data_IF_764779419909
#
_entry.id   IF_764779419909
#
_cell.length_a   1.000
_cell.length_b   1.000
_cell.length_c   1.000
_cell.angle_alpha   90.00
_cell.angle_beta   90.00
_cell.angle_gamma   90.00
#
_symmetry.space_group_name_H-M   'P 1'
#
loop_
_entity.id
_entity.type
_entity.pdbx_description
1 polymer ?
#
# COMPACT_ATOMS: atom_id res chain seq x y z
N UNK A 1 10.90 0.34 -9.96
CA UNK A 1 11.35 1.43 -9.02
C UNK A 1 10.36 2.19 -8.84
N UNK A 2 9.06 2.24 -9.72
CA UNK A 2 7.80 3.37 -9.62
C UNK A 2 6.69 3.20 -7.90
N UNK A 3 7.13 1.79 -7.73
CA UNK A 3 6.18 1.32 -6.88
C UNK A 3 5.93 2.12 -5.51
N UNK A 4 7.68 2.35 -4.86
CA UNK A 4 7.53 3.55 -3.78
C UNK A 4 7.38 4.67 -3.53
N UNK A 5 7.09 5.58 -4.78
CA UNK A 5 6.75 6.65 -4.91
C UNK A 5 5.35 6.78 -5.46
N UNK A 6 4.85 5.90 -5.86
CA UNK A 6 2.93 6.11 -6.07
C UNK A 6 2.59 5.20 -4.70
N UNK A 7 3.23 4.60 -3.96
CA UNK A 7 2.72 4.05 -2.83
C UNK A 7 2.60 5.18 -1.41
N UNK A 8 3.66 5.84 -1.88
CA UNK A 8 3.84 7.18 -1.03
C UNK A 8 2.49 8.41 -1.27
N UNK A 9 2.48 8.61 -2.37
CA UNK A 9 2.03 10.01 -2.88
C UNK A 9 0.18 9.09 -2.08
N UNK A 10 0.08 7.67 -2.50
CA UNK A 10 -1.02 7.42 -2.25
C UNK A 10 -1.44 7.80 -0.58
N UNK A 11 -0.45 7.16 0.38
CA UNK A 11 -0.78 7.19 1.35
C UNK A 11 -0.92 8.55 2.20
N UNK A 12 -0.41 9.46 1.76
CA UNK A 12 -0.81 10.86 1.94
C UNK A 12 -1.64 11.82 1.26
N UNK A 13 -2.46 11.80 0.03
CA UNK A 13 -3.81 11.52 -0.33
C UNK A 13 -4.69 11.05 0.31
N UNK A 14 -4.83 9.89 0.73
CA UNK A 14 -5.61 9.20 1.62
C UNK A 14 -6.03 10.14 2.80
N UNK A 15 -5.10 9.64 3.45
CA UNK A 15 -5.14 10.98 4.53
C UNK A 15 -5.48 12.15 4.89
N UNK A 16 -5.17 12.90 3.67
CA UNK A 16 -5.79 14.05 3.39
C UNK A 16 -7.35 14.12 2.76
N UNK A 17 -7.73 13.01 2.12
CA UNK A 17 -8.61 12.56 1.96
C UNK A 17 -10.15 12.43 3.11
N UNK A 18 -9.49 11.45 4.33
CA UNK A 18 -9.72 10.70 5.65
C UNK A 18 -10.31 12.17 6.50
N UNK A 19 -9.08 12.80 6.60
CA UNK A 19 -9.14 14.15 7.40
C UNK A 19 -8.70 15.58 6.57
N UNK A 20 -9.75 16.22 5.85
CA UNK A 20 -9.87 17.39 5.59
C UNK A 20 -9.10 18.43 6.36
N UNK A 21 -7.93 19.15 5.67
CA UNK A 21 -7.32 20.75 6.24
C UNK A 21 -6.54 20.05 7.37
N UNK A 22 -6.06 18.93 6.79
CA UNK A 22 -4.84 18.55 7.55
C UNK A 22 -3.32 19.24 7.37
N UNK A 23 -2.38 19.46 8.63
CA UNK A 23 -1.36 20.17 8.43
C UNK A 23 -0.20 19.73 8.09
N UNK A 24 0.98 19.74 7.41
CA UNK A 24 2.15 18.95 7.71
C UNK A 24 2.78 18.34 8.37
N UNK A 25 2.48 19.35 9.78
CA UNK A 25 2.94 18.55 11.30
C UNK A 25 1.91 17.12 11.80
N UNK A 26 0.61 17.24 11.54
CA UNK A 26 0.08 16.39 11.43
C UNK A 26 0.14 15.13 10.47
N UNK A 27 0.57 15.12 9.36
CA UNK A 27 0.78 14.31 8.40
C UNK A 27 1.95 13.46 9.00
N UNK A 28 3.26 13.99 9.42
CA UNK A 28 4.66 13.76 9.89
C UNK A 28 3.97 12.92 11.35
N UNK A 29 3.27 12.72 12.05
CA UNK A 29 3.03 12.30 13.08
C UNK A 29 2.10 11.07 12.51
N UNK A 30 1.23 11.50 11.77
CA UNK A 30 0.57 10.03 11.44
C UNK A 30 0.81 8.93 10.32
N UNK A 31 1.82 9.52 9.57
CA UNK A 31 2.29 8.65 8.53
C UNK A 31 3.85 7.85 8.74
N UNK A 32 4.66 6.79 8.67
CA UNK A 32 5.64 6.60 9.36
C UNK A 32 6.33 6.77 7.83
N UNK A 33 6.51 8.34 7.75
CA UNK A 33 7.23 8.46 6.47
C UNK A 33 8.54 9.43 6.58
N UNK A 34 9.43 10.02 6.51
CA UNK A 34 10.57 11.14 6.93
C UNK A 34 9.87 12.38 6.62
N UNK A 35 10.32 13.45 7.55
CA UNK A 35 9.62 14.57 7.29
C UNK A 35 10.00 15.37 5.92
N UNK A 36 11.58 15.18 5.33
CA UNK A 36 11.35 14.97 3.75
C UNK A 36 10.90 15.20 2.90
N UNK A 37 10.11 13.57 3.09
CA UNK A 37 9.43 12.75 1.73
C UNK A 37 7.87 13.57 1.88
N UNK A 38 7.53 14.07 3.27
CA UNK A 38 6.28 14.89 3.43
C UNK A 38 6.55 16.00 2.19
N UNK A 39 7.39 16.68 2.70
CA UNK A 39 7.15 17.91 2.04
C UNK A 39 7.62 17.79 0.60
N UNK A 40 7.81 16.81 0.10
CA UNK A 40 8.48 16.88 -1.02
C UNK A 40 7.23 16.18 -1.79
N UNK A 41 6.34 15.08 -1.42
CA UNK A 41 5.17 14.59 -2.17
C UNK A 41 4.40 15.76 -1.75
N UNK A 42 4.01 16.91 -0.91
CA UNK A 42 3.16 17.49 -0.57
C UNK A 42 2.97 18.82 -1.40
N UNK A 43 4.37 18.99 -1.74
CA UNK A 43 5.26 19.88 -3.38
C UNK A 43 4.75 19.13 -4.26
N UNK A 44 4.80 18.11 -4.84
CA UNK A 44 4.04 17.37 -5.82
C UNK A 44 2.81 17.18 -6.06
N UNK A 45 2.15 16.41 -4.97
CA UNK A 45 0.58 16.86 -5.21
C UNK A 45 -0.01 18.01 -5.57
N UNK A 46 0.52 19.36 -4.84
CA UNK A 46 -0.02 20.47 -4.76
C UNK A 46 -0.07 21.14 -6.42
N UNK A 47 1.60 20.88 -6.88
CA UNK A 47 2.05 21.47 -8.07
C UNK A 47 1.12 20.43 -8.97
N UNK A 48 0.44 19.16 -8.78
CA UNK A 48 0.00 18.30 -10.03
C UNK A 48 -1.67 18.81 -9.97
N UNK A 49 -2.45 19.51 -9.03
CA UNK A 49 -3.50 19.80 -8.32
C UNK A 49 -4.44 18.65 -7.54
N UNK A 50 -3.81 17.84 -7.34
CA UNK A 50 -4.50 16.86 -6.49
C UNK A 50 -4.59 16.91 -5.23
N UNK A 51 -3.81 17.99 -4.47
CA UNK A 51 -4.13 18.78 -3.28
C UNK A 51 -4.48 20.47 -3.51
N UNK A 52 -5.30 21.11 -3.01
CA UNK A 52 -5.14 22.37 -2.71
C UNK A 52 -4.56 22.50 -1.16
N UNK A 53 -3.55 23.90 -1.12
CA UNK A 53 -3.10 24.49 -0.19
C UNK A 53 -3.59 25.55 0.09
N UNK A 54 -4.43 25.63 1.33
CA UNK A 54 -4.86 26.42 2.34
C UNK A 54 -4.05 27.04 3.36
N UNK A 55 -4.64 28.20 4.48
CA UNK A 55 -3.91 28.31 4.91
C UNK A 55 -5.45 28.39 6.26
N UNK A 56 -4.84 27.90 7.24
CA UNK A 56 -5.68 27.68 8.12
C UNK A 56 -4.92 28.63 9.42
N UNK A 57 -5.75 29.57 9.84
CA UNK A 57 -5.01 30.18 11.17
C UNK A 57 -3.39 29.97 11.11
N UNK A 58 -2.96 30.92 10.02
CA UNK A 58 -1.53 30.93 9.70
C UNK A 58 -0.68 29.59 9.46
N UNK A 59 -1.42 28.52 9.19
CA UNK A 59 -0.69 26.98 9.28
C UNK A 59 -1.18 26.64 7.49
N UNK A 60 -0.33 26.22 6.80
CA UNK A 60 -0.82 25.34 5.59
C UNK A 60 -1.37 24.36 5.99
N UNK A 61 -2.83 24.15 5.26
CA UNK A 61 -3.73 23.36 5.36
C UNK A 61 -3.55 22.69 4.12
N UNK A 62 -4.02 21.18 3.94
CA UNK A 62 -4.53 20.43 2.52
C UNK A 62 -5.52 20.05 2.95
N UNK A 63 -6.38 19.93 2.04
CA UNK A 63 -7.52 19.29 1.19
C UNK A 63 -7.00 18.26 -0.24
N UNK A 64 -8.02 17.71 -0.21
CA UNK A 64 -8.27 16.75 -1.65
C UNK A 64 -8.88 17.11 -2.72
N UNK A 65 -8.39 17.48 -3.80
CA UNK A 65 -9.32 17.75 -5.12
C UNK A 65 -10.06 16.65 -5.69
N UNK A 66 -10.64 16.91 -6.38
CA UNK A 66 -11.82 15.85 -7.56
C UNK A 66 -11.05 15.30 -8.22
N UNK A 67 -9.30 16.25 -8.42
CA UNK A 67 -8.28 14.88 -9.37
C UNK A 67 -7.66 14.13 -8.65
N UNK A 68 -7.37 14.43 -7.73
CA UNK A 68 -6.62 13.66 -6.79
C UNK A 68 -6.98 12.64 -5.99
N UNK A 69 -9.11 12.77 -5.62
CA UNK A 69 -9.65 11.65 -5.57
C UNK A 69 -9.78 10.77 -6.90
N UNK A 70 -9.85 11.53 -8.17
CA UNK A 70 -9.70 10.34 -9.37
C UNK A 70 -8.67 9.67 -9.30
N UNK A 71 -7.19 10.00 -8.94
CA UNK A 71 -6.23 9.73 -9.38
C UNK A 71 -6.00 8.84 -7.92
N UNK A 72 -6.36 8.74 -6.76
CA UNK A 72 -6.61 8.13 -5.46
C UNK A 72 -7.92 6.37 -6.23
N UNK A 73 -8.63 6.92 -6.72
CA UNK A 73 -9.61 5.46 -7.32
C UNK A 73 -8.73 4.70 -8.47
N UNK A 74 -7.88 5.51 -9.55
CA UNK A 74 -7.32 4.96 -10.58
C UNK A 74 -6.20 4.19 -9.87
N UNK A 75 -5.68 4.41 -8.98
CA UNK A 75 -4.53 4.11 -8.20
C UNK A 75 -4.65 2.95 -6.67
N UNK A 76 -6.20 3.10 -6.66
CA UNK A 76 -6.19 2.27 -5.16
C UNK A 76 -6.30 0.63 -4.98
N UNK A 77 -6.20 0.41 -6.77
CA UNK A 77 -6.23 -0.67 -6.83
C UNK A 77 -4.07 -1.44 -6.48
N UNK A 78 -3.63 -0.67 -6.57
CA UNK A 78 -2.14 -0.33 -5.73
C UNK A 78 -1.71 -0.78 -4.99
N UNK A 79 -3.00 0.03 -3.63
CA UNK A 79 -2.60 0.44 -2.28
C UNK A 79 -3.18 -0.71 -1.58
N UNK A 80 -2.27 -1.76 -0.89
CA UNK A 80 -2.32 -2.18 -0.22
C UNK A 80 -2.10 -1.54 1.61
N UNK A 81 -2.92 -0.86 2.11
CA UNK A 81 -2.66 -0.24 3.15
C UNK A 81 -1.56 -1.34 4.09
N UNK A 82 -1.18 -0.19 5.23
CA UNK A 82 0.16 -0.78 5.89
C UNK A 82 -0.09 -2.13 6.59
N UNK A 83 -1.25 -1.81 7.17
CA UNK A 83 -1.84 -3.35 7.77
C UNK A 83 -2.11 -4.34 7.30
N UNK A 84 -2.43 -4.19 5.70
CA UNK A 84 -2.69 -4.90 4.78
C UNK A 84 -1.36 -5.84 4.25
N UNK A 85 -0.54 -4.62 3.74
CA UNK A 85 1.25 -5.19 3.76
C UNK A 85 1.60 -5.99 4.87
N UNK A 86 1.28 -5.70 5.87
CA UNK A 86 2.10 -6.68 7.07
C UNK A 86 1.77 -8.09 6.93
N UNK A 87 -0.03 -7.79 6.71
CA UNK A 87 -0.74 -9.53 6.70
C UNK A 87 -0.30 -10.22 5.64
N UNK A 88 -0.02 -9.58 4.10
CA UNK A 88 0.40 -10.40 3.32
C UNK A 88 1.83 -10.64 3.57
N UNK A 89 2.44 -9.70 4.09
CA UNK A 89 4.31 -10.12 4.52
C UNK A 89 4.30 -11.34 5.13
N UNK A 90 3.07 -11.52 6.50
CA UNK A 90 3.29 -12.21 7.18
C UNK A 90 2.70 -13.74 6.66
N UNK A 91 1.79 -13.75 5.69
CA UNK A 91 1.40 -14.82 5.26
C UNK A 91 2.66 -15.58 3.73
N UNK A 92 2.90 -14.62 3.79
CA UNK A 92 4.01 -14.86 2.66
C UNK A 92 5.34 -15.85 3.41
N UNK A 93 5.77 -15.14 4.47
CA UNK A 93 6.89 -15.23 5.18
C UNK A 93 6.50 -17.06 5.82
N UNK A 94 5.08 -16.96 6.66
CA UNK A 94 4.75 -18.20 7.19
C UNK A 94 4.73 -19.39 6.21
N UNK A 95 4.07 -18.99 4.57
CA UNK A 95 3.89 -19.97 3.41
C UNK A 95 5.80 -20.63 3.13
N UNK A 96 5.67 -19.82 3.18
CA UNK A 96 7.51 -19.85 1.97
C UNK A 96 8.44 -21.02 3.76
N UNK A 97 8.43 -20.45 4.82
CA UNK A 97 9.24 -20.87 6.23
C UNK A 97 8.01 -22.82 5.97
N UNK A 98 7.21 -23.06 5.83
CA UNK A 98 6.28 -23.85 5.55
C UNK A 98 6.65 -24.80 4.42
N UNK A 99 6.96 -24.37 3.42
CA UNK A 99 7.57 -24.80 2.38
C UNK A 99 8.95 -25.59 2.81
N UNK A 100 9.62 -24.87 3.33
CA UNK A 100 11.06 -25.38 4.21
C UNK A 100 10.91 -26.99 4.88
N UNK A 101 9.60 -26.52 6.00
CA UNK A 101 9.90 -27.32 6.76
C UNK A 101 8.89 -28.95 6.17
N UNK A 102 8.74 -28.92 4.59
CA UNK A 102 7.62 -29.83 3.87
C UNK A 102 6.52 -29.89 4.21
N UNK A 103 5.73 -28.99 5.37
CA UNK A 103 4.41 -28.91 5.41
C UNK A 103 3.47 -28.64 4.33
N UNK A 104 3.49 -29.43 3.52
CA UNK A 104 3.10 -28.49 2.24
C UNK A 104 1.36 -28.31 1.60
N UNK A 105 0.29 -29.30 2.64
CA UNK A 105 -0.64 -28.63 2.55
C UNK A 105 -0.80 -27.48 3.33
N UNK A 106 -0.14 -27.27 4.36
CA UNK A 106 -0.28 -25.66 5.38
C UNK A 106 0.18 -24.60 4.80
N UNK A 107 1.50 -24.65 3.94
CA UNK A 107 2.07 -23.51 3.47
C UNK A 107 0.74 -23.35 2.14
N UNK A 108 0.28 -24.16 0.90
CA UNK A 108 -0.77 -24.00 0.20
C UNK A 108 -1.77 -23.08 0.79
N UNK A 109 -2.48 -23.42 1.69
CA UNK A 109 -3.38 -22.21 2.51
C UNK A 109 -2.75 -20.95 2.98
N UNK A 110 -1.63 -21.02 3.17
CA UNK A 110 -0.80 -19.99 3.74
C UNK A 110 -0.88 -18.52 2.34
N UNK A 111 -0.07 -19.39 0.70
CA UNK A 111 -0.62 -18.96 -0.67
C UNK A 111 -1.60 -18.39 -0.55
N UNK A 112 -3.08 -19.28 -0.68
CA UNK A 112 -3.78 -18.99 -1.05
C UNK A 112 -4.52 -17.46 -0.19
N UNK A 113 -4.17 -16.97 1.22
CA UNK A 113 -4.10 -15.97 1.86
C UNK A 113 -3.09 -14.67 1.67
N UNK A 114 -2.48 -15.15 0.82
CA UNK A 114 -1.18 -14.15 -0.16
C UNK A 114 -2.48 -13.97 -1.63
N UNK A 115 -2.82 -15.17 -2.13
CA UNK A 115 -3.53 -14.26 -3.45
C UNK A 115 -4.90 -13.45 -3.23
N UNK A 116 -5.55 -13.84 -1.89
CA UNK A 116 -6.44 -12.58 -1.87
C UNK A 116 -5.84 -11.66 -1.47
N UNK A 117 -4.70 -11.44 -1.28
CA UNK A 117 -4.25 -9.99 -0.24
C UNK A 117 -3.50 -9.80 -1.37
N UNK A 118 -3.33 -10.04 -2.55
CA UNK A 118 -2.48 -9.37 -3.85
C UNK A 118 -2.95 -8.39 -4.63
N UNK A 119 -2.39 -6.99 -4.69
CA UNK A 119 -2.66 -5.83 -5.31
C UNK A 119 -2.66 -6.29 -6.93
N UNK A 120 -2.09 -6.94 -7.54
CA UNK A 120 -1.86 -7.03 -9.00
C UNK A 120 -1.67 -8.55 -9.76
N UNK A 121 -2.12 -8.51 -10.71
CA UNK A 121 -2.33 -9.73 -11.57
C UNK A 121 -0.81 -10.56 -11.11
N UNK A 122 0.39 -9.84 -11.18
CA UNK A 122 1.55 -10.27 -11.11
C UNK A 122 2.01 -10.98 -9.93
N UNK A 123 1.51 -10.46 -8.86
CA UNK A 123 1.44 -10.85 -7.58
C UNK A 123 0.83 -12.28 -7.43
N UNK A 124 -0.09 -11.96 -7.86
CA UNK A 124 -1.57 -13.20 -8.02
C UNK A 124 -1.12 -14.07 -8.81
N UNK A 125 -0.35 -14.49 -9.47
CA UNK A 125 0.16 -15.11 -10.55
C UNK A 125 1.01 -15.80 -9.88
N UNK A 126 2.02 -15.51 -9.36
CA UNK A 126 3.09 -15.60 -8.33
C UNK A 126 2.79 -16.02 -7.17
N UNK A 127 1.85 -15.86 -6.20
CA UNK A 127 1.10 -16.68 -5.27
C UNK A 127 0.68 -18.24 -5.80
N UNK A 128 -0.59 -17.80 -6.78
CA UNK A 128 -0.94 -19.22 -7.65
C UNK A 128 -0.06 -20.18 -7.95
N UNK A 129 0.89 -19.84 -8.49
CA UNK A 129 2.52 -20.85 -8.88
C UNK A 129 2.73 -21.59 -7.74
N UNK A 130 3.34 -20.81 -6.14
CA UNK A 130 3.81 -21.52 -5.57
C UNK A 130 2.36 -22.22 -4.76
N UNK A 131 1.43 -22.01 -4.93
CA UNK A 131 0.77 -23.14 -4.82
C UNK A 131 0.46 -24.03 -5.02
N UNK A 132 0.50 -24.06 -6.90
CA UNK A 132 0.56 -25.31 -7.35
C UNK A 132 1.67 -26.08 -6.74
N UNK A 133 2.87 -25.46 -7.04
CA UNK A 133 4.21 -26.11 -6.46
C UNK A 133 3.71 -26.86 -5.15
N UNK A 134 3.13 -26.08 -3.92
CA UNK A 134 2.55 -27.24 -3.01
C UNK A 134 1.68 -28.27 -3.29
N UNK A 135 0.95 -27.90 -3.87
CA UNK A 135 -0.49 -29.00 -4.28
C UNK A 135 0.67 -29.99 -5.06
N UNK A 136 1.51 -30.15 -6.14
CA UNK A 136 2.12 -30.90 -6.37
C UNK A 136 3.10 -31.99 -5.76
N UNK A 137 3.85 -31.15 -4.51
CA UNK A 137 4.28 -31.86 -3.66
C UNK A 137 4.02 -32.77 -2.94
N UNK A 138 2.48 -32.51 -2.02
CA UNK A 138 1.25 -33.72 -1.86
C UNK A 138 0.95 -34.87 -2.82
N UNK A 139 1.18 -34.58 -3.74
CA UNK A 139 0.65 -36.21 -4.60
C UNK A 139 1.98 -36.57 -4.77
N UNK A 140 3.09 -36.35 -4.16
CA UNK A 140 4.55 -36.92 -3.94
C UNK A 140 4.83 -37.54 -2.88
#
# INVERSE_FOLDING_TARGET
MTNKIAQRHNSVLRYIQQTPHVTARLLRIALPLHPKDIQQTLGLLSRREYVLRGAVRGHHSYTITTLGDAWLHENDRANLTPEHMQRLDKYRKQAERLEELGFWNRAARQWLHVLDLSPDDDARIAAVTHRERCIRMLSQ
#
